data_IF_647686810622
#
_entry.id   IF_647686810622
#
_cell.length_a   1.000
_cell.length_b   1.000
_cell.length_c   1.000
_cell.angle_alpha   90.00
_cell.angle_beta   90.00
_cell.angle_gamma   90.00
#
_symmetry.space_group_name_H-M   'P 1'
#
loop_
_entity.id
_entity.type
_entity.pdbx_description
1 polymer ?
#
# COMPACT_ATOMS: atom_id res chain seq x y z
N UNK A 1 -5.19 -3.47 -6.13
CA UNK A 1 -6.63 -2.85 -6.37
C UNK A 1 -5.84 -1.90 -7.13
N UNK A 2 -7.09 -1.12 -7.78
CA UNK A 2 -7.17 -0.13 -8.46
C UNK A 2 -7.86 1.19 -7.62
N UNK A 3 -7.55 2.19 -7.80
CA UNK A 3 -8.46 3.40 -7.02
C UNK A 3 -8.00 4.96 -8.24
N UNK A 4 -9.05 5.61 -8.13
CA UNK A 4 -9.31 6.80 -9.14
C UNK A 4 -8.90 8.18 -8.42
N UNK A 5 -7.75 8.64 -8.43
CA UNK A 5 -7.06 9.78 -7.79
C UNK A 5 -8.02 11.21 -7.92
N UNK A 6 -8.88 11.72 -6.92
CA UNK A 6 -9.07 13.19 -7.41
C UNK A 6 -8.88 14.04 -6.78
N UNK A 7 -7.72 14.10 -5.34
CA UNK A 7 -6.78 15.06 -5.55
C UNK A 7 -4.96 15.17 -5.84
N UNK A 8 -4.88 15.01 -6.97
CA UNK A 8 -3.24 14.24 -7.27
C UNK A 8 -2.52 15.56 -6.98
N UNK A 9 -2.72 16.73 -6.39
CA UNK A 9 -1.61 17.39 -6.02
C UNK A 9 -1.44 17.82 -4.80
N UNK A 10 -1.96 16.80 -3.69
CA UNK A 10 -1.55 16.24 -2.28
C UNK A 10 -0.22 14.89 -2.80
N UNK A 11 -0.32 14.50 -3.76
CA UNK A 11 0.86 13.29 -4.37
C UNK A 11 2.12 14.47 -4.52
N UNK A 12 3.24 14.54 -3.54
CA UNK A 12 4.21 15.28 -3.21
C UNK A 12 5.49 14.58 -2.86
N UNK A 13 6.64 14.29 -3.94
CA UNK A 13 7.82 13.69 -3.08
C UNK A 13 8.43 14.16 -1.99
N UNK A 14 8.93 13.17 -1.39
CA UNK A 14 9.93 13.84 -0.04
C UNK A 14 8.55 14.49 0.92
N UNK A 15 7.63 14.37 1.00
CA UNK A 15 6.84 14.94 1.77
C UNK A 15 5.32 13.80 2.84
N UNK A 16 4.72 14.34 3.62
CA UNK A 16 3.59 13.15 4.02
C UNK A 16 2.54 13.41 3.44
N UNK A 17 1.75 12.49 2.84
CA UNK A 17 0.45 12.38 2.38
C UNK A 17 -0.53 12.28 3.93
N UNK A 18 -1.25 13.40 3.98
CA UNK A 18 -1.89 13.37 4.95
C UNK A 18 -1.25 13.60 6.24
N UNK A 19 -0.24 14.20 6.38
CA UNK A 19 0.61 13.92 7.96
C UNK A 19 1.68 12.62 8.12
N UNK A 20 1.00 11.91 7.41
CA UNK A 20 1.38 10.60 8.08
C UNK A 20 2.18 9.12 7.20
N UNK A 21 1.52 9.63 5.95
CA UNK A 21 2.26 8.52 4.87
C UNK A 21 3.19 8.99 3.96
N UNK A 22 4.45 8.32 4.05
CA UNK A 22 5.50 8.99 4.11
C UNK A 22 6.09 8.93 2.63
N UNK A 23 5.93 9.54 1.34
CA UNK A 23 5.99 9.20 0.08
C UNK A 23 7.35 9.55 -0.70
N UNK A 24 7.88 8.87 -1.53
CA UNK A 24 9.17 9.18 -2.23
C UNK A 24 8.41 8.82 -3.97
N UNK A 25 9.33 9.24 -4.57
CA UNK A 25 9.57 9.13 -5.93
C UNK A 25 10.51 7.92 -6.48
N UNK A 26 9.56 7.15 -7.87
CA UNK A 26 9.99 5.87 -8.02
C UNK A 26 10.34 6.38 -9.86
N UNK A 27 11.59 6.68 -10.29
CA UNK A 27 12.12 7.12 -11.21
C UNK A 27 12.28 6.19 -12.01
N UNK A 28 12.57 4.71 -11.76
CA UNK A 28 12.60 3.60 -11.98
C UNK A 28 11.15 2.58 -13.04
N UNK A 29 10.11 3.53 -12.35
CA UNK A 29 8.78 2.88 -13.67
C UNK A 29 8.78 3.84 -14.69
N UNK A 30 7.79 3.57 -15.51
CA UNK A 30 7.32 4.34 -16.90
C UNK A 30 5.91 4.17 -16.76
N UNK A 31 5.36 5.24 -16.47
CA UNK A 31 5.60 6.47 -16.16
C UNK A 31 6.26 6.82 -14.73
N UNK A 32 7.13 7.34 -14.01
CA UNK A 32 6.97 7.98 -13.23
C UNK A 32 5.75 7.64 -12.05
N UNK A 33 6.32 7.27 -10.94
CA UNK A 33 5.19 7.23 -9.81
C UNK A 33 5.85 7.66 -8.66
N UNK A 34 4.48 8.41 -8.03
CA UNK A 34 4.52 8.41 -6.01
C UNK A 34 4.33 7.59 -5.53
N UNK A 35 4.82 7.22 -4.62
CA UNK A 35 4.77 6.06 -4.12
C UNK A 35 5.16 5.93 -2.35
N UNK A 36 4.42 4.86 -1.77
CA UNK A 36 4.42 4.90 -0.48
C UNK A 36 4.79 3.52 -0.74
N UNK A 37 5.57 2.77 0.57
CA UNK A 37 5.85 1.20 1.24
C UNK A 37 5.38 0.88 2.82
N UNK A 38 5.34 -0.21 2.85
CA UNK A 38 5.29 -0.38 4.38
C UNK A 38 5.63 -2.16 4.49
N UNK A 39 6.62 -2.46 5.41
CA UNK A 39 6.93 -3.43 5.80
C UNK A 39 6.51 -4.15 7.21
N UNK A 40 6.02 -5.56 6.87
CA UNK A 40 5.16 -6.21 7.92
C UNK A 40 6.05 -7.79 8.47
N UNK A 41 6.57 -7.66 9.65
CA UNK A 41 7.55 -9.06 10.15
C UNK A 41 8.09 -8.47 11.49
N UNK A 42 8.74 -9.41 12.00
CA UNK A 42 9.59 -9.51 13.27
C UNK A 42 11.18 -9.83 12.34
N UNK A 43 12.26 -9.08 13.18
CA UNK A 43 13.64 -9.23 12.65
C UNK A 43 13.85 -10.88 11.63
N UNK A 44 13.17 -11.52 12.38
CA UNK A 44 13.51 -13.02 11.90
C UNK A 44 12.72 -13.04 10.72
N UNK A 45 11.87 -12.74 10.29
CA UNK A 45 11.05 -12.45 9.45
C UNK A 45 11.81 -11.62 8.24
N UNK A 46 12.69 -10.54 8.45
CA UNK A 46 13.36 -9.93 7.16
C UNK A 46 14.62 -10.68 6.71
N UNK A 47 14.84 -12.10 7.49
CA UNK A 47 16.61 -12.63 7.91
C UNK A 47 15.80 -13.58 7.05
N UNK A 48 14.90 -14.36 7.34
CA UNK A 48 14.25 -15.53 6.29
C UNK A 48 13.42 -15.26 5.04
N UNK A 49 13.47 -13.71 4.64
CA UNK A 49 12.57 -13.08 3.76
C UNK A 49 11.33 -14.10 3.57
N UNK A 50 10.38 -13.94 4.89
CA UNK A 50 9.11 -14.63 5.17
C UNK A 50 8.56 -13.50 5.53
N UNK A 51 8.73 -12.15 4.95
CA UNK A 51 8.28 -10.67 5.11
C UNK A 51 6.78 -10.61 4.50
N UNK A 52 5.95 -9.13 4.95
CA UNK A 52 4.80 -9.14 3.88
C UNK A 52 5.40 -7.72 3.70
N UNK A 53 4.78 -6.95 2.75
CA UNK A 53 4.83 -5.43 2.15
C UNK A 53 3.53 -5.27 1.33
N UNK A 54 3.38 -3.51 1.88
CA UNK A 54 2.44 -3.34 1.33
C UNK A 54 3.01 -2.01 0.42
N UNK A 55 2.75 -1.85 -0.70
CA UNK A 55 2.77 -1.18 -2.02
C UNK A 55 1.83 -0.24 -2.89
N UNK A 56 2.37 1.48 -2.30
CA UNK A 56 1.07 1.98 -3.26
C UNK A 56 1.96 2.55 -4.32
N UNK A 57 1.59 2.74 -5.69
CA UNK A 57 2.48 3.82 -6.23
C UNK A 57 1.08 4.86 -7.49
N UNK A 58 0.92 5.96 -7.08
CA UNK A 58 0.14 7.00 -8.08
C UNK A 58 1.08 6.92 -9.43
N UNK A 59 -0.30 6.99 -10.57
CA UNK A 59 0.45 7.55 -11.83
C UNK A 59 -0.10 8.56 -12.07
N UNK A 60 1.19 9.33 -12.57
CA UNK A 60 1.21 11.27 -12.47
C UNK A 60 0.31 11.75 -13.54
N UNK A 61 0.54 10.53 -14.70
CA UNK A 61 -0.32 10.88 -15.74
C UNK A 61 -1.64 10.14 -15.78
N UNK A 62 -1.93 9.07 -15.99
CA UNK A 62 -3.24 8.72 -15.81
C UNK A 62 -4.23 9.02 -14.36
N UNK A 63 -3.81 9.42 -13.17
CA UNK A 63 -4.08 9.42 -12.18
C UNK A 63 -4.94 8.13 -11.26
N UNK A 64 -4.18 7.31 -11.54
CA UNK A 64 -4.53 5.51 -11.11
C UNK A 64 -3.48 5.90 -9.90
N UNK A 65 -4.15 5.57 -8.79
CA UNK A 65 -3.11 4.48 -7.96
C UNK A 65 -3.63 3.26 -7.30
N UNK A 66 -2.40 2.22 -7.70
CA UNK A 66 -2.13 1.01 -7.86
C UNK A 66 -2.14 0.41 -5.64
N UNK A 67 -2.91 -0.12 -5.62
CA UNK A 67 -1.89 -0.97 -3.98
C UNK A 67 -1.98 -2.16 -4.16
N UNK A 68 -0.57 -2.75 -4.17
CA UNK A 68 -0.24 -4.07 -4.25
C UNK A 68 0.10 -4.15 -2.66
N UNK A 69 -0.48 -5.95 -2.24
CA UNK A 69 0.75 -6.39 -1.40
C UNK A 69 1.13 -7.55 -1.58
N UNK A 70 2.24 -7.90 -1.14
CA UNK A 70 2.94 -8.86 -1.20
C UNK A 70 3.58 -9.49 -0.48
N UNK A 71 4.19 -11.19 -0.03
CA UNK A 71 4.66 -11.90 0.83
C UNK A 71 5.71 -12.42 0.12
N UNK A 72 6.82 -13.22 1.03
CA UNK A 72 7.68 -13.47 1.10
C UNK A 72 8.96 -12.92 0.53
N UNK A 73 8.70 -11.72 1.29
CA UNK A 73 9.61 -11.06 0.69
C UNK A 73 9.63 -10.01 -0.77
N UNK A 74 8.15 -10.50 -1.00
CA UNK A 74 7.90 -10.09 -2.49
C UNK A 74 8.20 -10.57 -3.22
N UNK A 75 8.02 -12.13 -2.84
CA UNK A 75 8.08 -12.96 -4.07
C UNK A 75 6.58 -13.36 -4.59
N UNK A 76 5.55 -13.25 -3.91
CA UNK A 76 4.26 -13.43 -4.11
C UNK A 76 3.30 -12.76 -4.22
N UNK A 77 2.39 -11.88 -4.53
CA UNK A 77 1.19 -11.55 -4.64
C UNK A 77 0.25 -12.01 -4.03
N UNK A 78 -0.32 -11.27 -2.93
CA UNK A 78 -1.40 -11.56 -1.73
C UNK A 78 -2.53 -10.42 -1.94
N UNK A 79 -3.06 -11.45 -2.20
CA UNK A 79 -4.47 -10.79 -2.29
C UNK A 79 -5.54 -11.57 -0.94
N UNK A 80 -6.45 -10.45 -1.13
CA UNK A 80 -7.10 -10.41 0.37
C UNK A 80 -8.51 -9.61 -0.32
N UNK A 81 -9.04 -9.58 1.05
CA UNK A 81 -10.19 -8.44 1.22
C UNK A 81 -10.68 -8.84 2.75
N UNK A 82 -11.85 -7.74 3.13
CA UNK A 82 -12.32 -7.67 4.32
C UNK A 82 -12.59 -8.62 5.36
N UNK A 83 -12.61 -9.88 4.34
CA UNK A 83 -13.40 -11.09 5.17
C UNK A 83 -12.68 -12.30 5.97
N UNK A 84 -11.39 -12.15 5.20
CA UNK A 84 -10.57 -12.49 5.51
C UNK A 84 -9.80 -12.41 7.08
N UNK A 85 -9.95 -11.00 7.72
CA UNK A 85 -9.87 -10.41 8.91
C UNK A 85 -10.52 -11.54 9.92
N UNK A 86 -11.44 -12.55 9.21
CA UNK A 86 -12.20 -13.16 10.31
C UNK A 86 -11.78 -14.63 10.45
N UNK A 87 -10.42 -15.12 9.55
CA UNK A 87 -10.00 -16.37 9.78
C UNK A 87 -9.49 -16.16 10.83
N UNK A 88 -9.19 -16.99 11.35
CA UNK A 88 -8.76 -17.44 12.81
C UNK A 88 -6.76 -17.91 12.69
N UNK A 89 -7.18 -18.52 11.31
CA UNK A 89 -5.93 -19.22 11.24
C UNK A 89 -4.89 -18.15 10.57
N UNK A 90 -5.37 -17.06 10.79
CA UNK A 90 -4.43 -16.14 9.72
C UNK A 90 -3.45 -15.40 10.25
N UNK A 91 -2.05 -15.56 9.78
CA UNK A 91 -0.92 -15.14 10.65
C UNK A 91 -0.55 -13.82 11.08
N UNK A 92 -0.31 -13.50 12.25
CA UNK A 92 0.04 -11.68 12.36
C UNK A 92 0.31 -11.31 11.36
N UNK A 93 1.53 -11.73 10.86
CA UNK A 93 1.66 -10.43 9.76
C UNK A 93 1.22 -10.44 8.49
N UNK A 94 0.33 -11.48 8.04
CA UNK A 94 -0.93 -10.95 7.20
C UNK A 94 -2.17 -10.28 7.32
N UNK A 95 -2.43 -10.21 8.74
CA UNK A 95 -3.72 -9.49 9.82
C UNK A 95 -2.88 -7.91 9.40
N UNK A 96 -1.41 -7.85 9.86
CA UNK A 96 -0.95 -6.78 10.02
C UNK A 96 -0.95 -5.95 8.80
N UNK A 97 -1.00 -6.44 7.97
CA UNK A 97 -0.68 -5.87 6.33
C UNK A 97 -2.32 -5.99 5.84
N UNK A 98 -3.32 -6.55 6.33
CA UNK A 98 -4.33 -6.21 5.91
C UNK A 98 -4.87 -5.38 6.59
N UNK A 99 -4.74 -5.08 7.55
CA UNK A 99 -5.30 -3.93 8.67
C UNK A 99 -4.82 -2.75 8.66
N UNK A 100 -3.39 -2.87 8.17
CA UNK A 100 -2.52 -1.44 7.87
C UNK A 100 -3.45 -0.70 5.98
N UNK A 101 -3.36 -1.82 5.19
CA UNK A 101 -4.41 -1.65 3.68
C UNK A 101 -5.36 -0.88 3.77
N UNK A 102 -6.29 -1.48 4.66
CA UNK A 102 -7.69 -1.44 4.72
C UNK A 102 -7.98 0.60 5.26
N UNK A 103 -7.09 0.24 6.57
CA UNK A 103 -6.84 1.71 6.86
C UNK A 103 -6.72 2.69 6.50
N UNK A 104 -5.69 2.75 5.31
CA UNK A 104 -5.10 3.71 4.56
C UNK A 104 -5.90 4.16 3.40
N UNK A 105 -6.46 3.23 3.26
CA UNK A 105 -7.62 2.89 2.06
C UNK A 105 -8.98 3.97 2.87
N UNK A 106 -9.20 3.68 4.11
CA UNK A 106 -10.21 4.36 4.49
C UNK A 106 -9.94 5.63 4.60
N UNK A 107 -8.80 5.94 5.25
CA UNK A 107 -8.20 7.28 5.46
C UNK A 107 -8.50 7.74 4.13
N UNK A 108 -7.79 7.64 2.81
CA UNK A 108 -8.08 7.75 1.95
C UNK A 108 -9.40 8.31 1.08
N UNK A 109 -9.92 7.72 1.28
CA UNK A 109 -11.57 7.65 1.34
C UNK A 109 -12.18 8.51 1.85
N UNK A 110 -11.93 8.75 3.20
CA UNK A 110 -12.85 9.80 3.74
C UNK A 110 -12.22 11.40 3.69
N UNK A 111 -10.97 11.39 3.32
CA UNK A 111 -10.51 12.71 3.39
C UNK A 111 -10.90 13.38 1.61
N UNK A 112 -11.80 12.44 0.44
CA UNK A 112 -11.95 12.41 -0.24
C UNK A 112 -10.61 11.99 -1.45
N UNK A 113 -9.49 12.07 -1.51
CA UNK A 113 -8.17 11.74 -2.21
C UNK A 113 -8.70 10.83 -3.48
N UNK A 114 -9.09 9.84 -2.73
CA UNK A 114 -9.40 7.97 -4.03
C UNK A 114 -10.88 7.77 -3.84
N UNK A 115 -11.42 7.36 -4.87
CA UNK A 115 -12.73 6.59 -5.17
C UNK A 115 -12.15 5.10 -5.74
N UNK A 116 -12.98 4.66 -5.67
CA UNK A 116 -13.12 3.36 -5.85
C UNK A 116 -13.54 3.18 -7.90
N UNK A 117 -12.55 2.82 -8.44
CA UNK A 117 -12.72 3.01 -10.20
C UNK A 117 -13.71 2.35 -10.29
#
# INVERSE_FOLDING_TARGET
>A
MIYKVLKPELFIPETKLLGKYKLWENSSTVPVKICHSKDFGTKEDFEYLSYNSFWFGFNTENHDLVIDCSSYGGMCGFKFTREDLNNKDLSKIDKDCIIYTFNLIDDLIANRIITKK
#
